data_IF_985853467655
#
_entry.id   IF_985853467655
#
_cell.length_a   1.000
_cell.length_b   1.000
_cell.length_c   1.000
_cell.angle_alpha   90.00
_cell.angle_beta   90.00
_cell.angle_gamma   90.00
#
_symmetry.space_group_name_H-M   'P 1'
#
loop_
_entity.id
_entity.type
_entity.pdbx_description
1 polymer ?
#
# COMPACT_ATOMS: atom_id res chain seq x y z
N UNK A 1 -14.83 7.87 11.60
CA UNK A 1 -13.80 6.99 12.39
C UNK A 1 -12.61 6.63 10.82
N UNK A 2 -11.33 6.02 11.58
CA UNK A 2 -10.43 5.96 10.81
C UNK A 2 -11.25 4.41 9.56
N UNK A 3 -10.93 4.72 8.27
CA UNK A 3 -11.14 3.94 7.27
C UNK A 3 -10.62 2.23 7.96
N UNK A 4 -11.93 1.24 7.25
CA UNK A 4 -12.01 0.42 7.71
C UNK A 4 -12.63 -0.55 6.25
N UNK A 5 -12.58 -1.50 6.10
CA UNK A 5 -13.42 -2.24 4.80
C UNK A 5 -13.09 -4.04 5.27
N UNK A 6 -13.36 -4.26 4.33
CA UNK A 6 -13.89 -6.10 3.97
C UNK A 6 -12.13 -6.90 3.66
N UNK A 7 -11.55 -5.57 3.08
CA UNK A 7 -10.10 -6.52 2.66
C UNK A 7 -9.17 -5.33 3.14
N UNK A 8 -7.73 -5.52 3.00
CA UNK A 8 -6.31 -4.61 3.08
C UNK A 8 -7.00 -3.49 4.64
N UNK A 9 -6.74 -4.00 5.35
CA UNK A 9 -6.87 -2.95 7.10
C UNK A 9 -5.45 -2.68 7.44
N UNK A 10 -4.33 -3.38 7.23
CA UNK A 10 -3.22 -3.32 8.11
C UNK A 10 -3.35 -3.27 9.11
N UNK A 11 -3.36 -2.66 10.12
CA UNK A 11 -3.33 -2.55 11.54
C UNK A 11 -2.23 -3.06 12.73
N UNK A 12 -0.98 -2.68 12.10
CA UNK A 12 -0.11 -2.69 12.93
C UNK A 12 0.25 -1.31 13.42
N UNK A 13 0.17 -1.77 14.86
CA UNK A 13 0.71 -0.65 16.12
C UNK A 13 2.03 -1.01 16.33
N UNK A 14 3.02 0.04 16.63
CA UNK A 14 3.94 0.51 16.89
C UNK A 14 4.44 1.43 18.04
N UNK A 15 5.14 2.08 18.75
CA UNK A 15 5.57 2.95 19.42
C UNK A 15 7.06 3.43 18.85
N UNK A 16 7.41 4.10 18.33
CA UNK A 16 8.64 4.60 17.45
C UNK A 16 9.92 4.76 19.26
N UNK A 17 10.47 5.01 18.79
CA UNK A 17 11.60 5.70 19.94
C UNK A 17 11.65 6.97 20.27
N UNK A 18 10.95 7.83 19.95
CA UNK A 18 10.54 9.33 19.51
C UNK A 18 9.09 9.47 20.75
N UNK A 19 8.52 8.25 21.04
CA UNK A 19 7.69 7.98 22.10
C UNK A 19 6.13 8.06 21.11
N UNK A 20 5.96 8.06 19.98
CA UNK A 20 4.68 8.47 19.00
C UNK A 20 4.29 7.47 18.43
N UNK A 21 3.01 7.19 18.40
CA UNK A 21 2.81 6.16 17.96
C UNK A 21 2.24 5.57 16.41
N UNK A 22 3.05 5.02 15.97
CA UNK A 22 3.16 4.43 14.14
C UNK A 22 1.80 3.19 14.05
N UNK A 23 0.89 3.69 13.37
CA UNK A 23 -0.25 2.92 13.07
C UNK A 23 -0.64 3.03 11.26
N UNK A 24 -0.47 1.39 10.56
CA UNK A 24 -0.97 1.10 9.37
C UNK A 24 -1.94 0.99 9.02
N UNK A 25 -2.57 1.49 8.00
CA UNK A 25 -3.76 1.37 7.32
C UNK A 25 -3.61 0.96 5.85
N UNK A 26 -4.34 -0.04 5.32
CA UNK A 26 -4.41 -0.44 3.98
C UNK A 26 -5.19 0.39 2.88
N UNK A 27 -5.24 -0.05 1.77
CA UNK A 27 -6.13 0.81 1.40
C UNK A 27 -7.79 0.21 0.67
N UNK A 28 -7.91 -0.68 1.66
CA UNK A 28 -9.65 -1.27 1.94
C UNK A 28 -9.79 -2.42 0.74
N UNK A 29 -8.79 -2.63 0.00
CA UNK A 29 -9.30 -3.40 -1.16
C UNK A 29 -9.66 -2.92 -1.92
N UNK A 30 -9.56 -1.20 -2.53
CA UNK A 30 -10.37 -0.21 -3.01
C UNK A 30 -9.48 -0.92 -4.96
N UNK A 31 -10.12 -0.96 -5.87
CA UNK A 31 -10.00 -0.73 -7.08
C UNK A 31 -9.63 -2.26 -7.41
N UNK A 32 -9.90 -3.15 -6.53
CA UNK A 32 -9.83 -5.04 -6.96
C UNK A 32 -10.88 -5.76 -6.09
N UNK A 33 -11.24 -7.08 -7.05
CA UNK A 33 -12.28 -7.93 -6.35
C UNK A 33 -14.10 -7.54 -6.15
N UNK A 34 -14.19 -7.43 -5.00
CA UNK A 34 -15.54 -7.26 -4.35
C UNK A 34 -15.43 -5.58 -4.50
N UNK A 35 -14.26 -4.63 -4.33
CA UNK A 35 -14.12 -2.94 -4.43
C UNK A 35 -13.68 -2.71 -5.98
N UNK A 36 -14.37 -3.67 -6.65
CA UNK A 36 -13.22 -3.05 -7.92
C UNK A 36 -13.53 -1.60 -8.24
N UNK A 37 -15.30 -1.63 -8.15
CA UNK A 37 -15.30 -0.13 -8.74
C UNK A 37 -14.99 1.05 -7.34
N UNK A 38 -14.62 1.08 -6.21
CA UNK A 38 -13.98 1.62 -5.33
C UNK A 38 -12.85 2.66 -6.15
N UNK A 39 -12.63 3.41 -5.77
CA UNK A 39 -11.34 4.58 -6.11
C UNK A 39 -10.40 4.13 -5.09
N UNK A 40 -9.21 3.92 -5.50
CA UNK A 40 -8.01 3.59 -4.66
C UNK A 40 -7.49 5.01 -4.12
N UNK A 41 -7.45 5.08 -2.76
CA UNK A 41 -7.08 6.34 -2.00
C UNK A 41 -5.61 6.55 -1.44
N UNK A 42 -4.69 4.95 -1.69
CA UNK A 42 -3.43 5.00 -1.41
C UNK A 42 -2.58 6.58 -1.38
N UNK A 43 -2.67 7.18 -2.80
CA UNK A 43 -2.39 8.34 -3.23
C UNK A 43 -2.65 9.64 -2.72
N UNK A 44 -4.02 9.54 -2.32
CA UNK A 44 -4.56 10.60 -2.02
C UNK A 44 -4.27 11.18 -0.52
N UNK A 45 -3.84 12.65 -0.61
CA UNK A 45 -3.37 13.16 0.81
C UNK A 45 -4.92 13.88 1.45
N UNK A 46 -4.87 13.89 2.80
CA UNK A 46 -6.02 14.77 2.89
C UNK A 46 -6.18 16.13 2.83
N UNK A 47 -7.29 17.12 3.30
CA UNK A 47 -7.50 18.51 2.98
C UNK A 47 -7.52 18.38 4.42
N UNK A 48 -6.93 20.55 4.65
CA UNK A 48 -6.99 21.14 5.96
C UNK A 48 -9.19 20.92 6.41
N UNK A 49 -10.17 21.24 4.98
CA UNK A 49 -10.94 21.24 5.53
C UNK A 49 -11.73 19.56 5.80
N UNK A 50 -11.22 19.04 5.17
CA UNK A 50 -11.00 17.14 5.57
C UNK A 50 -11.29 16.63 7.36
N UNK A 51 -9.86 17.19 7.35
CA UNK A 51 -9.24 17.54 8.97
C UNK A 51 -10.07 18.44 9.94
N UNK A 52 -10.47 19.22 9.85
CA UNK A 52 -11.23 19.90 10.33
C UNK A 52 -12.76 19.62 10.74
N UNK A 53 -13.37 18.74 9.47
CA UNK A 53 -14.45 17.88 9.97
C UNK A 53 -14.24 16.75 10.62
N UNK A 54 -12.98 16.05 10.76
CA UNK A 54 -12.43 14.35 11.45
C UNK A 54 -12.86 13.45 9.71
N UNK A 55 -12.90 14.08 9.00
CA UNK A 55 -13.30 13.07 7.65
C UNK A 55 -11.96 12.69 7.46
N UNK A 56 -11.89 11.21 7.75
CA UNK A 56 -10.26 10.24 7.56
C UNK A 56 -10.33 9.54 6.33
N UNK A 57 -11.01 9.64 5.09
CA UNK A 57 -11.15 9.10 4.34
C UNK A 57 -10.04 8.85 3.71
N UNK A 58 -9.24 9.84 3.31
CA UNK A 58 -7.96 10.02 2.43
C UNK A 58 -6.80 9.37 3.45
N UNK A 59 -7.14 8.62 4.65
CA UNK A 59 -5.91 7.68 5.19
C UNK A 59 -5.84 6.74 5.51
N UNK A 60 -6.64 5.81 3.73
CA UNK A 60 -6.33 4.50 3.29
C UNK A 60 -5.14 4.64 2.27
N UNK A 61 -4.51 3.14 2.53
CA UNK A 61 -2.96 3.20 2.08
C UNK A 61 -2.19 3.96 2.74
N UNK A 62 -1.79 4.13 4.28
CA UNK A 62 -1.16 4.96 4.99
C UNK A 62 -0.42 4.39 5.98
N UNK A 63 0.63 5.06 6.73
CA UNK A 63 1.51 5.12 7.56
C UNK A 63 1.49 6.20 8.45
N UNK A 64 0.14 6.13 9.93
CA UNK A 64 0.04 7.10 10.58
C UNK A 64 1.06 7.77 11.83
N UNK A 65 1.03 8.81 11.70
CA UNK A 65 2.21 9.16 13.24
C UNK A 65 1.45 9.85 14.44
N UNK A 66 1.33 9.22 15.25
CA UNK A 66 0.47 10.61 16.56
C UNK A 66 1.04 10.49 17.75
N UNK A 67 0.50 11.58 18.30
CA UNK A 67 0.98 11.51 19.80
C UNK A 67 0.00 10.41 20.90
N UNK A 68 0.74 10.01 21.84
CA UNK A 68 -0.16 9.42 22.47
C UNK A 68 -1.98 9.40 23.06
N UNK A 69 -1.87 11.02 22.94
CA UNK A 69 -3.21 11.88 23.68
C UNK A 69 -4.12 11.58 21.96
N UNK A 70 -3.56 10.88 20.62
CA UNK A 70 -3.98 11.65 19.42
C UNK A 70 -3.81 12.44 18.83
N UNK A 71 -3.37 13.72 18.45
CA UNK A 71 -2.81 14.56 18.13
C UNK A 71 -1.78 14.29 17.43
N UNK A 72 -1.22 15.33 16.33
CA UNK A 72 -0.76 15.33 15.44
C UNK A 72 0.82 16.25 15.71
N UNK A 73 1.50 15.33 15.66
CA UNK A 73 2.78 15.54 16.01
C UNK A 73 3.70 16.54 15.54
N UNK A 74 3.64 18.08 15.77
CA UNK A 74 4.33 19.26 15.93
C UNK A 74 5.23 19.27 14.39
N UNK A 75 5.99 17.88 14.55
CA UNK A 75 7.17 17.48 13.37
C UNK A 75 6.72 16.91 12.39
N UNK A 76 5.31 15.86 12.27
CA UNK A 76 5.25 15.52 11.11
C UNK A 76 5.17 16.12 9.48
N UNK A 77 5.62 15.46 8.71
CA UNK A 77 5.51 15.76 7.36
C UNK A 77 4.13 17.00 6.79
N UNK A 78 4.67 17.60 6.35
CA UNK A 78 3.58 18.27 5.88
C UNK A 78 3.57 18.55 4.05
N UNK A 79 2.73 17.91 3.80
CA UNK A 79 2.14 17.04 2.64
C UNK A 79 1.07 18.05 1.76
N UNK A 80 1.24 18.20 0.67
CA UNK A 80 0.77 18.99 -0.12
C UNK A 80 0.02 19.88 0.31
N UNK A 81 0.66 20.75 1.17
CA UNK A 81 0.52 21.97 2.67
C UNK A 81 0.26 21.71 3.82
N UNK A 82 -0.53 20.79 3.86
CA UNK A 82 -1.22 20.11 5.26
C UNK A 82 -0.78 19.29 6.22
N UNK A 83 -0.25 19.56 7.61
CA UNK A 83 -0.03 18.69 8.31
C UNK A 83 -0.92 17.72 9.25
N UNK A 84 -1.00 16.62 9.11
CA UNK A 84 -2.05 15.55 9.78
C UNK A 84 -1.25 14.04 10.22
N UNK A 85 -2.18 13.75 10.64
CA UNK A 85 -1.17 12.22 11.03
C UNK A 85 -0.51 11.36 10.01
N UNK A 86 -0.66 11.57 8.86
CA UNK A 86 -0.19 10.78 7.55
C UNK A 86 1.41 11.23 7.85
N UNK A 87 1.80 10.11 7.83
CA UNK A 87 3.76 10.05 8.29
C UNK A 87 4.22 9.47 6.45
N UNK A 88 3.68 8.49 5.89
CA UNK A 88 3.87 8.43 4.69
C UNK A 88 2.45 7.76 3.93
N UNK A 89 2.77 7.73 2.59
CA UNK A 89 1.29 7.39 1.81
C UNK A 89 1.88 6.36 0.53
N UNK A 90 0.74 5.86 -0.14
CA UNK A 90 0.59 5.08 -1.65
C UNK A 90 1.18 3.66 -0.97
N UNK A 91 0.55 2.79 0.09
CA UNK A 91 0.80 2.02 0.56
C UNK A 91 -0.70 0.82 0.00
N UNK A 92 -0.27 -0.36 -0.24
CA UNK A 92 -1.50 -1.49 -0.59
C UNK A 92 -1.97 -1.31 1.18
N UNK A 93 -1.04 -3.26 1.42
CA UNK A 93 -1.43 -3.04 2.38
C UNK A 93 -0.54 -3.91 3.47
N UNK A 94 0.16 -2.76 4.44
CA UNK A 94 1.15 -2.64 5.36
C UNK A 94 0.60 -3.23 6.55
N UNK A 95 0.89 -4.77 6.72
CA UNK A 95 0.59 -5.43 8.00
C UNK A 95 1.83 -5.54 9.17
N UNK A 96 3.19 -5.37 8.59
CA UNK A 96 4.96 -5.34 9.36
C UNK A 96 5.11 -3.96 9.77
N UNK A 97 5.63 -3.83 11.13
CA UNK A 97 6.13 -2.90 11.01
C UNK A 97 7.26 -3.14 12.21
N UNK A 98 8.37 -2.75 12.10
CA UNK A 98 9.23 -2.76 13.40
C UNK A 98 11.00 -1.91 12.90
N UNK A 99 10.86 -1.45 14.51
CA UNK A 99 12.32 -0.73 14.66
C UNK A 99 13.16 -1.61 14.79
N UNK A 100 14.50 -0.79 14.09
CA UNK A 100 15.92 -1.05 14.34
C UNK A 100 16.76 0.15 14.39
N UNK A 101 16.64 0.42 15.83
CA UNK A 101 17.61 1.51 16.14
C UNK A 101 16.51 2.74 16.20
N UNK A 102 16.87 3.38 15.30
CA UNK A 102 16.08 4.62 15.24
C UNK A 102 15.47 4.68 13.74
N UNK A 103 15.31 3.48 12.80
CA UNK A 103 14.77 3.43 11.27
C UNK A 103 13.77 2.01 11.39
N UNK A 104 12.37 2.59 10.83
CA UNK A 104 11.51 1.85 10.62
C UNK A 104 11.30 1.14 9.56
N UNK A 105 11.16 -0.17 9.65
CA UNK A 105 10.76 -0.80 8.42
C UNK A 105 9.96 -1.30 8.20
N UNK A 106 8.94 -1.54 6.94
CA UNK A 106 7.58 -2.21 6.69
C UNK A 106 7.93 -3.14 5.83
N UNK A 107 6.39 -4.29 6.05
CA UNK A 107 6.00 -5.10 5.11
C UNK A 107 4.81 -5.21 4.32
N UNK A 108 4.52 -5.36 2.91
CA UNK A 108 3.36 -5.26 3.03
C UNK A 108 3.40 -6.61 1.59
N UNK A 109 1.81 -6.62 1.24
CA UNK A 109 1.36 -7.40 0.55
C UNK A 109 1.82 -6.97 -1.38
N UNK A 110 2.06 -7.24 -1.54
CA UNK A 110 1.99 -6.89 -3.42
C UNK A 110 0.36 -7.77 -4.45
N UNK A 111 0.42 -6.99 -5.18
CA UNK A 111 -1.17 -7.64 -6.02
C UNK A 111 -1.52 -8.98 -6.14
N UNK A 112 -0.53 -9.62 -7.00
CA UNK A 112 0.09 -11.49 -6.93
C UNK A 112 1.31 -11.68 -7.19
N UNK A 113 2.16 -10.73 -6.98
CA UNK A 113 3.34 -10.50 -6.87
C UNK A 113 4.01 -9.33 -6.40
N UNK A 114 5.64 -9.56 -6.23
CA UNK A 114 5.93 -7.95 -5.22
C UNK A 114 5.56 -7.57 -3.62
N UNK A 115 5.50 -9.04 -3.11
CA UNK A 115 5.75 -8.55 -1.55
C UNK A 115 6.88 -7.52 -1.15
N UNK A 116 6.53 -6.56 -0.54
CA UNK A 116 7.71 -5.80 -0.27
C UNK A 116 8.29 -5.37 1.31
N UNK A 117 9.49 -5.11 0.94
CA UNK A 117 9.86 -4.36 2.70
C UNK A 117 10.17 -3.25 2.42
N UNK A 118 9.68 -2.18 2.95
CA UNK A 118 10.19 -1.01 2.85
C UNK A 118 11.04 -0.34 4.20
N UNK A 119 11.68 0.82 3.66
CA UNK A 119 12.30 1.38 4.56
C UNK A 119 11.30 3.01 4.77
N UNK A 120 11.03 3.43 6.27
CA UNK A 120 9.65 4.26 6.13
C UNK A 120 10.82 5.83 6.25
N UNK A 121 10.23 6.71 5.50
CA UNK A 121 10.57 8.19 5.71
C UNK A 121 10.02 8.71 5.64
N UNK A 122 9.95 9.62 6.32
CA UNK A 122 8.80 10.69 6.50
C UNK A 122 8.71 11.63 5.41
N UNK A 123 7.11 11.66 4.76
CA UNK A 123 6.70 12.08 4.16
C UNK A 123 7.03 11.62 2.53
N UNK A 124 7.55 10.18 2.49
CA UNK A 124 7.79 9.10 1.50
C UNK A 124 6.61 8.51 1.15
N UNK A 125 6.63 8.74 -0.53
CA UNK A 125 5.40 8.10 -1.24
C UNK A 125 5.70 6.56 -1.89
N UNK A 126 5.36 5.34 -1.59
CA UNK A 126 5.66 4.11 -1.94
C UNK A 126 4.76 3.48 -2.94
N UNK A 127 4.11 4.24 -3.82
CA UNK A 127 4.25 4.23 -5.18
C UNK A 127 2.36 3.70 -5.39
N UNK A 128 1.91 2.70 -4.57
CA UNK A 128 0.87 2.08 -4.84
C UNK A 128 -0.51 2.96 -5.17
N UNK A 129 -1.44 2.77 -6.04
CA UNK A 129 -1.46 1.52 -6.79
C UNK A 129 -0.28 1.89 -8.00
N UNK A 130 0.04 2.79 -8.38
CA UNK A 130 0.78 3.03 -9.80
C UNK A 130 2.24 2.32 -9.71
N UNK A 131 2.53 1.89 -8.46
CA UNK A 131 3.90 0.48 -8.87
C UNK A 131 3.87 -0.01 -8.13
N UNK A 132 3.68 -1.47 -8.00
CA UNK A 132 3.70 -2.74 -7.10
C UNK A 132 5.59 -2.93 -7.10
N UNK A 133 6.41 -3.02 -6.19
CA UNK A 133 7.83 -3.40 -6.20
C UNK A 133 8.47 -2.09 -6.91
N UNK A 134 9.75 -2.76 -7.51
CA UNK A 134 10.08 -1.60 -8.54
C UNK A 134 9.15 -1.19 -9.69
N UNK A 135 9.73 0.33 -9.99
CA UNK A 135 9.09 0.80 -11.25
C UNK A 135 10.01 -0.12 -12.44
N UNK A 136 9.51 -1.22 -12.78
CA UNK A 136 10.24 -2.15 -13.97
C UNK A 136 9.46 -2.36 -14.76
N UNK A 137 8.19 -2.10 -14.81
CA UNK A 137 6.91 -3.03 -15.85
C UNK A 137 7.08 -4.35 -15.77
N UNK A 138 7.64 -5.11 -14.63
CA UNK A 138 7.39 -6.39 -14.82
C UNK A 138 6.22 -7.40 -13.90
N UNK A 139 5.35 -7.98 -14.68
CA UNK A 139 4.39 -8.64 -14.51
C UNK A 139 3.56 -7.64 -13.61
N UNK A 140 3.34 -5.96 -13.29
CA UNK A 140 2.60 -5.45 -13.13
C UNK A 140 2.09 -4.23 -13.95
N UNK A 141 0.84 -3.85 -13.76
CA UNK A 141 0.60 -2.64 -14.45
C UNK A 141 -0.77 -1.91 -13.93
N UNK A 142 -1.14 -0.84 -13.55
CA UNK A 142 -2.33 -0.11 -12.40
C UNK A 142 -3.56 -0.39 -13.77
N UNK A 143 -4.63 -1.39 -13.08
CA UNK A 143 -5.79 -1.44 -14.17
C UNK A 143 -6.73 -0.57 -12.76
N UNK A 144 -7.55 0.91 -13.63
CA UNK A 144 -7.79 1.11 -12.72
C UNK A 144 -9.55 0.93 -13.14
N UNK A 145 -9.70 -0.12 -12.28
CA UNK A 145 -11.15 -0.50 -12.58
C UNK A 145 -12.38 0.41 -12.02
N UNK A 146 -11.87 1.17 -11.23
CA UNK A 146 -13.07 2.64 -11.09
C UNK A 146 -13.15 3.36 -11.72
N UNK A 147 -12.30 3.72 -12.62
CA UNK A 147 -13.20 4.35 -13.68
C UNK A 147 -13.15 4.17 -15.20
N UNK A 148 -13.15 2.94 -14.90
CA UNK A 148 -13.89 2.15 -16.31
C UNK A 148 -15.59 1.84 -16.35
N UNK A 149 -15.94 2.55 -17.31
CA UNK A 149 -17.17 2.79 -17.79
C UNK A 149 -18.25 1.82 -17.70
N UNK A 150 -18.88 1.72 -16.95
CA UNK A 150 -19.88 -0.01 -16.52
C UNK A 150 -19.07 -0.93 -15.64
N UNK A 151 -18.05 -0.32 -14.52
CA UNK A 151 -17.47 -1.15 -13.90
C UNK A 151 -18.00 -2.05 -13.03
N UNK A 152 -19.16 -2.09 -12.84
CA UNK A 152 -19.96 -3.26 -12.25
C UNK A 152 -20.57 -4.21 -12.91
N UNK A 153 -20.39 -4.13 -14.27
CA UNK A 153 -20.97 -4.99 -15.11
C UNK A 153 -20.06 -5.77 -15.71
N UNK A 154 -18.75 -5.38 -15.76
CA UNK A 154 -16.65 -5.98 -15.84
C UNK A 154 -16.93 -7.26 -15.21
N UNK A 155 -16.56 -8.46 -15.51
CA UNK A 155 -15.68 -9.56 -15.19
C UNK A 155 -14.72 -9.36 -14.29
N UNK A 156 -14.67 -8.81 -12.80
CA UNK A 156 -12.54 -8.40 -12.44
C UNK A 156 -12.20 -10.06 -12.91
N UNK A 157 -11.14 -9.69 -12.72
CA UNK A 157 -9.92 -10.31 -13.27
C UNK A 157 -8.76 -9.01 -12.61
N UNK A 158 -7.76 -9.80 -11.69
CA UNK A 158 -6.79 -9.08 -11.12
C UNK A 158 -5.94 -9.05 -12.06
N UNK A 159 -4.94 -9.98 -12.54
CA UNK A 159 -4.40 -10.00 -13.90
C UNK A 159 -4.41 -9.85 -15.03
N UNK A 160 -5.80 -10.01 -15.76
CA UNK A 160 -6.55 -9.92 -17.24
C UNK A 160 -8.03 -8.84 -17.31
N UNK A 161 -7.32 -7.60 -16.93
CA UNK A 161 -8.67 -6.43 -17.26
C UNK A 161 -9.08 -7.16 -18.44
N UNK A 162 -10.51 -6.70 -18.68
CA UNK A 162 -11.16 -6.71 -20.14
C UNK A 162 -10.84 -5.39 -21.01
N UNK A 163 -10.95 -5.07 -22.15
CA UNK A 163 -11.05 -3.92 -23.00
C UNK A 163 -12.13 -3.08 -22.00
N UNK A 164 -11.43 -1.57 -22.18
CA UNK A 164 -12.12 -0.79 -21.45
C UNK A 164 -11.95 -0.28 -19.83
N UNK A 165 -11.33 -1.27 -19.05
CA UNK A 165 -10.59 -1.04 -18.09
C UNK A 165 -9.14 0.07 -18.74
N UNK A 166 -9.14 1.72 -17.69
CA UNK A 166 -7.99 1.83 -18.07
C UNK A 166 -6.67 1.37 -17.55
N UNK A 167 -5.39 1.47 -18.37
CA UNK A 167 -4.07 0.45 -18.25
C UNK A 167 -3.36 1.99 -18.08
N UNK A 168 -2.30 1.61 -16.89
CA UNK A 168 -1.05 2.47 -17.01
C UNK A 168 0.02 1.65 -16.49
N UNK A 169 1.14 1.39 -17.39
CA UNK A 169 2.29 1.21 -17.33
C UNK A 169 2.70 1.76 -15.92
N UNK A 170 3.84 1.23 -14.70
CA UNK A 170 4.55 1.98 -14.04
C UNK A 170 5.57 2.49 -14.44
N UNK A 171 6.25 2.55 -15.51
CA UNK A 171 7.05 3.37 -16.43
C UNK A 171 6.29 4.44 -16.99
N UNK A 172 5.08 4.27 -16.76
CA UNK A 172 4.21 5.46 -17.18
C UNK A 172 3.66 6.81 -16.32
N UNK A 173 3.77 6.82 -14.62
CA UNK A 173 3.57 7.09 -13.58
C UNK A 173 4.76 8.22 -13.37
N UNK A 174 4.01 9.48 -13.70
CA UNK A 174 5.46 10.72 -13.30
C UNK A 174 5.87 10.43 -11.78
N UNK A 175 6.89 9.50 -11.71
CA UNK A 175 7.63 9.79 -10.40
C UNK A 175 7.83 11.05 -9.64
N UNK A 176 6.95 11.15 -8.39
CA UNK A 176 7.36 11.98 -7.79
C UNK A 176 8.45 12.35 -6.72
N UNK A 177 9.21 13.33 -6.86
CA UNK A 177 10.30 13.13 -5.99
C UNK A 177 10.85 12.43 -4.38
N UNK A 178 9.80 12.30 -3.78
CA UNK A 178 9.58 11.88 -2.63
C UNK A 178 9.19 10.63 -2.77
N UNK A 179 8.78 9.82 -3.87
CA UNK A 179 8.80 8.31 -4.38
C UNK A 179 10.26 7.38 -3.70
N UNK A 180 9.54 6.74 -2.94
CA UNK A 180 10.38 5.90 -1.83
C UNK A 180 10.72 4.48 -2.60
N UNK A 181 10.91 3.49 -3.24
CA UNK A 181 11.44 2.36 -4.15
C UNK A 181 11.64 0.78 -3.04
N UNK A 182 11.00 -0.02 -2.60
CA UNK A 182 11.11 -0.89 -1.51
C UNK A 182 12.56 -1.21 -1.97
N UNK A 183 12.76 -1.53 -0.38
CA UNK A 183 14.39 -2.10 0.13
C UNK A 183 14.73 -3.15 -0.73
N UNK A 184 13.54 -4.04 -0.97
CA UNK A 184 13.49 -5.30 -1.52
C UNK A 184 12.27 -6.30 -1.62
N UNK A 185 12.10 -6.37 -3.16
CA UNK A 185 10.72 -7.45 -3.46
C UNK A 185 10.67 -8.53 -3.06
N UNK A 186 9.95 -9.41 -3.09
CA UNK A 186 9.62 -11.08 -3.04
C UNK A 186 9.03 -11.43 -4.36
N UNK A 187 9.61 -12.25 -5.20
CA UNK A 187 8.95 -12.87 -6.22
C UNK A 187 8.41 -12.23 -7.17
N UNK A 188 9.34 -11.29 -7.94
CA UNK A 188 8.87 -10.78 -9.16
C UNK A 188 9.14 -11.40 -10.26
N UNK A 189 8.20 -11.38 -10.87
CA UNK A 189 7.99 -12.29 -12.07
C UNK A 189 8.01 -11.50 -13.51
N UNK A 190 8.22 -12.34 -14.66
CA UNK A 190 8.36 -11.78 -15.88
C UNK A 190 7.14 -11.25 -16.19
N UNK A 191 7.30 -10.73 -17.48
CA UNK A 191 5.84 -10.31 -18.07
C UNK A 191 5.00 -11.80 -18.97
N UNK A 192 3.64 -12.09 -18.83
CA UNK A 192 3.09 -12.58 -19.41
C UNK A 192 3.58 -14.13 -18.39
N UNK A 193 3.59 -14.19 -17.02
CA UNK A 193 4.13 -15.19 -15.67
C UNK A 193 2.61 -15.55 -16.20
N UNK A 194 2.31 -16.86 -15.62
CA UNK A 194 0.72 -17.45 -15.66
C UNK A 194 0.28 -17.41 -14.08
N UNK A 195 -0.33 -16.72 -13.83
CA UNK A 195 -0.70 -16.45 -12.33
C UNK A 195 -2.49 -18.01 -12.23
N UNK A 196 -2.70 -18.37 -13.75
CA UNK A 196 -3.44 -18.87 -13.86
C UNK A 196 -3.37 -20.64 -13.56
N UNK A 197 -2.15 -21.12 -12.74
CA UNK A 197 -1.96 -22.34 -12.73
C UNK A 197 -2.78 -22.81 -11.75
N UNK A 198 -3.22 -24.40 -12.38
CA UNK A 198 -3.87 -25.13 -12.42
C UNK A 198 -3.48 -26.22 -11.43
N UNK A 199 -2.38 -26.06 -10.98
CA UNK A 199 -1.68 -26.71 -9.08
C UNK A 199 -2.09 -27.06 -8.48
N UNK A 200 -3.06 -25.74 -8.22
CA UNK A 200 -3.44 -25.32 -6.93
C UNK A 200 -4.98 -25.18 -7.61
N UNK A 201 -5.68 -26.45 -8.14
CA UNK A 201 -6.88 -26.47 -8.66
C UNK A 201 -7.83 -24.83 -8.79
N UNK A 202 -9.02 -24.92 -8.66
CA UNK A 202 -10.12 -24.30 -8.58
C UNK A 202 -9.53 -22.78 -7.78
N UNK A 203 -8.41 -22.41 -6.94
CA UNK A 203 -7.76 -21.63 -6.19
C UNK A 203 -6.84 -21.17 -6.34
N UNK A 204 -6.70 -20.68 -7.79
CA UNK A 204 -4.94 -20.30 -8.31
C UNK A 204 -4.34 -19.34 -7.73
N UNK A 205 -5.01 -17.87 -6.63
CA UNK A 205 -4.27 -17.31 -5.59
C UNK A 205 -3.55 -18.35 -5.24
N UNK A 206 -3.60 -19.13 -4.11
CA UNK A 206 -2.48 -20.10 -3.72
C UNK A 206 -2.05 -20.42 -3.83
N UNK A 207 -1.29 -20.47 -5.53
CA UNK A 207 -0.01 -20.61 -6.09
C UNK A 207 0.46 -19.60 -6.83
N UNK A 208 0.02 -18.09 -6.38
CA UNK A 208 0.96 -17.14 -6.91
C UNK A 208 1.88 -16.76 -6.14
N UNK A 209 2.98 -16.07 -6.89
CA UNK A 209 4.37 -15.87 -6.49
C UNK A 209 4.44 -15.13 -5.52
N UNK A 210 3.64 -15.28 -4.10
CA UNK A 210 3.90 -14.20 -3.03
C UNK A 210 4.07 -15.29 -1.55
N UNK A 211 4.83 -14.30 -0.67
CA UNK A 211 4.78 -14.79 0.63
C UNK A 211 3.47 -14.36 1.35
N UNK A 212 2.91 -13.29 1.14
CA UNK A 212 1.70 -12.30 2.05
C UNK A 212 2.27 -12.22 3.48
N UNK A 213 3.53 -11.02 3.54
CA UNK A 213 4.13 -10.66 4.84
C UNK A 213 3.16 -10.08 6.12
N UNK A 214 3.46 -10.86 6.78
CA UNK A 214 2.11 -10.04 7.73
C UNK A 214 2.88 -9.42 8.90
N UNK A 215 3.92 -9.34 9.65
CA UNK A 215 4.99 -8.84 10.45
C UNK A 215 6.65 -9.45 9.71
N UNK A 216 7.40 -8.28 10.56
CA UNK A 216 8.67 -7.77 10.20
C UNK A 216 9.62 -8.24 12.12
N UNK A 217 9.99 -9.11 12.51
CA UNK A 217 10.86 -8.92 13.53
C UNK A 217 12.65 -8.57 12.88
N UNK A 218 13.19 -7.90 13.61
CA UNK A 218 14.75 -7.56 13.61
C UNK A 218 15.62 -8.97 14.60
N UNK A 219 16.57 -9.58 13.86
CA UNK A 219 17.19 -10.41 14.61
C UNK A 219 18.58 -10.08 14.57
N UNK A 220 19.23 -9.32 15.78
CA UNK A 220 20.66 -9.32 16.14
C UNK A 220 21.75 -10.11 15.54
N UNK A 221 22.96 -9.76 15.15
CA UNK A 221 23.55 -11.29 14.61
C UNK A 221 24.51 -11.67 16.06
N UNK A 222 24.45 -10.82 17.05
CA UNK A 222 25.02 -11.74 18.23
C UNK A 222 23.61 -12.25 19.26
N UNK A 223 22.36 -12.33 18.29
CA UNK A 223 21.20 -13.39 18.99
C UNK A 223 21.78 -14.75 19.23
N UNK A 224 20.88 -15.30 20.05
CA UNK A 224 20.56 -16.47 20.70
C UNK A 224 21.35 -18.31 19.99
#
# INVERSE_FOLDING_TARGET
GLPAGDDHNGGRLRFGPDGTLYYSIGEQGHNQGANACKPNYAQRLPTADELDKADFTAYAGKILRLNTDGSVPDDNPTLNGVRSHVYTYGHRNPQGLVWVGDTLFECEHGPSTDDEINLIEAGGNYGWPNVAGFQDDLSYAYYNWSEAENCADLPYDANHAPSGVPMTKESRWPTPDNFRPPLRTFYTVPDGYNFDDTLCGDLPYLCWPTLAPSSLAWYPDDGP
#
